data_IF_530666664223
#
_entry.id   IF_530666664223
#
_cell.length_a   1.000
_cell.length_b   1.000
_cell.length_c   1.000
_cell.angle_alpha   90.00
_cell.angle_beta   90.00
_cell.angle_gamma   90.00
#
_symmetry.space_group_name_H-M   'P 1'
#
loop_
_entity.id
_entity.type
_entity.pdbx_description
1 polymer ?
#
# COMPACT_ATOMS: atom_id res chain seq x y z
N UNK A 1 21.19 -48.16 54.66
CA UNK A 1 20.30 -48.44 54.07
C UNK A 1 18.95 -47.38 53.76
N UNK A 2 19.13 -46.64 52.83
CA UNK A 2 19.00 -47.88 51.61
C UNK A 2 17.29 -48.07 51.72
N UNK A 3 16.10 -47.21 51.87
CA UNK A 3 14.94 -47.12 51.60
C UNK A 3 14.04 -46.83 50.48
N UNK A 4 14.82 -47.40 49.23
CA UNK A 4 14.17 -46.82 48.03
C UNK A 4 13.07 -47.84 47.65
N UNK A 5 11.64 -47.17 47.87
CA UNK A 5 10.49 -47.71 47.53
C UNK A 5 10.33 -47.55 46.17
N UNK A 6 10.21 -48.95 46.05
CA UNK A 6 9.89 -49.49 44.46
C UNK A 6 9.04 -48.79 43.52
N UNK A 7 9.61 -47.41 42.89
CA UNK A 7 8.57 -47.07 41.68
C UNK A 7 8.35 -48.37 40.84
N UNK A 8 7.37 -48.60 40.94
CA UNK A 8 6.30 -49.56 40.37
C UNK A 8 6.56 -49.07 38.83
N UNK A 9 6.93 -50.32 37.52
CA UNK A 9 7.37 -49.55 36.50
C UNK A 9 5.91 -49.23 35.78
N UNK A 10 4.27 -49.56 36.60
CA UNK A 10 2.75 -49.35 35.79
C UNK A 10 2.94 -47.92 36.71
N UNK A 11 3.63 -47.30 37.38
CA UNK A 11 3.58 -45.99 38.23
C UNK A 11 4.23 -44.42 37.14
N UNK A 12 5.18 -45.18 36.59
CA UNK A 12 5.84 -44.40 36.26
C UNK A 12 5.73 -44.73 34.63
N UNK A 13 4.86 -45.02 33.69
CA UNK A 13 3.90 -45.23 32.75
C UNK A 13 3.06 -44.21 33.00
N UNK A 14 2.07 -44.12 34.27
CA UNK A 14 1.18 -43.32 34.26
C UNK A 14 1.71 -41.52 35.06
N UNK A 15 2.62 -41.51 35.06
CA UNK A 15 2.85 -40.03 35.36
C UNK A 15 3.57 -39.82 34.03
N UNK A 16 4.30 -40.43 33.21
CA UNK A 16 4.65 -40.51 31.37
C UNK A 16 3.36 -39.75 30.72
N UNK A 17 2.02 -40.37 30.82
CA UNK A 17 0.74 -40.48 30.68
C UNK A 17 0.44 -38.92 30.75
N UNK A 18 0.40 -38.58 32.37
CA UNK A 18 -0.50 -37.55 32.82
C UNK A 18 0.52 -36.00 32.26
N UNK A 19 1.82 -36.20 32.22
CA UNK A 19 2.80 -35.16 31.75
C UNK A 19 2.79 -35.23 30.33
N UNK A 20 2.61 -36.34 29.29
CA UNK A 20 1.90 -35.56 28.17
C UNK A 20 1.03 -35.49 27.66
N UNK A 21 -0.20 -35.50 28.66
CA UNK A 21 -1.60 -34.75 28.61
C UNK A 21 -1.65 -33.46 28.90
N UNK A 22 -0.99 -33.08 30.01
CA UNK A 22 -0.65 -31.88 30.03
C UNK A 22 -0.03 -30.71 29.04
N UNK A 23 1.43 -31.72 28.73
CA UNK A 23 2.10 -30.82 27.80
C UNK A 23 1.50 -30.57 26.38
N UNK A 24 0.47 -31.50 26.18
CA UNK A 24 0.12 -31.44 24.67
C UNK A 24 -1.43 -30.55 25.00
N UNK A 25 -1.99 -30.30 25.96
CA UNK A 25 -3.04 -29.33 26.18
C UNK A 25 -2.42 -27.74 26.61
N UNK A 26 -1.20 -27.77 26.98
CA UNK A 26 -0.84 -26.07 27.45
C UNK A 26 -0.09 -25.81 25.99
N UNK A 27 0.46 -26.95 25.18
CA UNK A 27 0.88 -26.71 23.47
C UNK A 27 -0.34 -25.94 22.76
N UNK A 28 -1.47 -26.69 22.72
CA UNK A 28 -3.23 -26.19 22.39
C UNK A 28 -3.37 -24.80 22.62
N UNK A 29 -3.39 -24.77 23.86
CA UNK A 29 -3.75 -23.70 24.57
C UNK A 29 -2.74 -22.43 23.78
N UNK A 30 -1.42 -22.43 23.47
CA UNK A 30 -0.80 -21.98 22.47
C UNK A 30 -0.88 -21.87 21.25
N UNK A 31 -1.45 -22.48 20.74
CA UNK A 31 -1.59 -22.46 19.20
C UNK A 31 -2.75 -21.50 19.00
N UNK A 32 -4.01 -21.84 19.53
CA UNK A 32 -5.22 -21.24 20.25
C UNK A 32 -4.92 -19.69 20.14
N UNK A 33 -3.92 -19.27 21.12
CA UNK A 33 -3.32 -17.96 21.32
C UNK A 33 -2.60 -17.06 19.77
N UNK A 34 -2.56 -17.82 19.10
CA UNK A 34 -1.68 -17.33 18.37
C UNK A 34 -2.79 -16.90 17.21
N UNK A 35 -3.68 -16.60 16.82
CA UNK A 35 -4.70 -16.14 15.78
C UNK A 35 -5.37 -14.45 15.89
N UNK A 36 -4.52 -13.85 16.47
CA UNK A 36 -4.57 -12.59 17.13
C UNK A 36 -4.97 -11.74 15.54
N UNK A 37 -4.87 -11.88 14.17
CA UNK A 37 -5.02 -11.44 13.09
C UNK A 37 -5.94 -11.68 12.39
N UNK A 38 -7.00 -13.39 13.34
CA UNK A 38 -8.47 -13.46 12.66
C UNK A 38 -9.12 -12.55 13.93
N UNK A 39 -8.55 -12.11 14.74
CA UNK A 39 -9.60 -10.84 15.85
C UNK A 39 -10.34 -10.54 13.85
N UNK A 40 -11.74 -10.39 13.71
CA UNK A 40 -12.61 -9.97 12.75
C UNK A 40 -13.11 -8.69 12.44
N UNK A 41 -11.39 -7.94 13.04
CA UNK A 41 -11.41 -6.15 13.18
C UNK A 41 -10.54 -6.50 11.59
N UNK A 42 -10.14 -7.52 11.06
CA UNK A 42 -9.12 -7.36 9.65
C UNK A 42 -9.85 -7.08 8.47
N UNK A 43 -11.25 -7.93 8.51
CA UNK A 43 -11.81 -7.72 7.36
C UNK A 43 -12.93 -6.44 7.53
N UNK A 44 -12.63 -5.34 7.72
CA UNK A 44 -12.94 -4.00 8.07
C UNK A 44 -11.96 -2.98 7.90
N UNK A 45 -11.03 -3.29 8.03
CA UNK A 45 -9.77 -2.27 7.22
C UNK A 45 -9.60 -2.67 5.60
N UNK A 46 -9.61 -1.47 4.76
CA UNK A 46 -9.73 -1.30 3.55
C UNK A 46 -8.87 -2.10 3.09
N UNK A 47 -7.70 -2.54 3.28
CA UNK A 47 -6.51 -3.04 2.74
C UNK A 47 -6.89 -5.09 2.55
N UNK A 48 -8.02 -4.85 3.63
CA UNK A 48 -7.94 -6.79 3.34
C UNK A 48 -9.75 -7.35 3.00
N UNK A 49 -10.16 -6.08 1.83
CA UNK A 49 -11.44 -6.14 1.76
C UNK A 49 -10.77 -6.67 -0.08
N UNK A 50 -12.05 -7.69 -0.86
CA UNK A 50 -11.90 -7.83 -1.93
C UNK A 50 -12.28 -6.60 -2.83
N UNK A 51 -11.12 -6.28 -4.06
CA UNK A 51 -11.47 -5.55 -4.81
C UNK A 51 -12.57 -5.58 -5.75
N UNK A 52 -13.32 -4.78 -5.67
CA UNK A 52 -14.23 -4.35 -6.31
C UNK A 52 -14.08 -4.07 -7.53
N UNK A 53 -14.15 -5.16 -9.13
CA UNK A 53 -14.31 -4.25 -10.49
C UNK A 53 -15.26 -3.40 -11.18
N UNK A 54 -15.36 -1.89 -10.94
CA UNK A 54 -16.29 -1.51 -11.65
C UNK A 54 -15.66 -0.68 -12.55
N UNK A 55 -16.40 -0.80 -13.89
CA UNK A 55 -16.03 0.07 -15.31
C UNK A 55 -16.08 1.66 -14.85
N UNK A 56 -14.65 2.22 -15.11
CA UNK A 56 -15.06 3.17 -15.35
C UNK A 56 -16.33 4.21 -15.75
N UNK A 57 -16.38 5.33 -15.52
CA UNK A 57 -17.61 5.75 -16.44
C UNK A 57 -17.40 6.22 -18.02
N UNK A 58 -18.72 6.62 -18.42
CA UNK A 58 -18.64 6.99 -19.92
C UNK A 58 -17.95 8.13 -20.28
N UNK A 59 -17.48 8.42 -21.16
CA UNK A 59 -16.08 10.10 -21.70
C UNK A 59 -17.24 10.83 -22.30
N UNK A 60 -17.67 11.51 -20.96
CA UNK A 60 -18.21 12.80 -21.37
C UNK A 60 -16.76 14.44 -22.11
N UNK A 61 -17.32 15.42 -22.06
CA UNK A 61 -16.87 16.76 -22.11
C UNK A 61 -15.36 17.22 -21.40
N UNK A 62 -15.87 16.81 -20.10
CA UNK A 62 -15.34 16.90 -18.94
C UNK A 62 -13.82 15.67 -18.79
N UNK A 63 -14.13 14.70 -19.03
CA UNK A 63 -13.60 13.43 -19.53
C UNK A 63 -11.84 13.58 -20.57
N UNK A 64 -12.33 14.42 -21.16
CA UNK A 64 -11.30 14.58 -22.84
C UNK A 64 -10.43 15.35 -22.16
N UNK A 65 -10.23 15.95 -21.02
CA UNK A 65 -9.25 16.95 -20.38
C UNK A 65 -7.79 15.92 -20.05
N UNK A 66 -8.14 14.84 -19.61
CA UNK A 66 -7.16 13.61 -18.97
C UNK A 66 -7.67 12.49 -19.72
N UNK A 67 -7.39 11.81 -20.60
CA UNK A 67 -7.65 10.08 -21.32
C UNK A 67 -7.50 9.26 -20.46
N UNK A 68 -7.03 9.48 -19.37
CA UNK A 68 -6.52 8.44 -18.33
C UNK A 68 -8.06 7.89 -18.22
N UNK A 69 -8.35 6.57 -18.05
CA UNK A 69 -9.44 6.16 -17.52
C UNK A 69 -10.05 6.67 -15.49
N UNK A 70 -8.34 6.95 -15.21
CA UNK A 70 -8.90 6.97 -13.68
C UNK A 70 -9.57 8.27 -13.45
N UNK A 71 -9.09 9.19 -14.11
CA UNK A 71 -9.80 10.32 -13.96
C UNK A 71 -10.84 10.67 -14.28
N UNK A 72 -12.06 10.00 -15.01
CA UNK A 72 -13.28 9.92 -15.61
C UNK A 72 -14.31 9.86 -14.38
N UNK A 73 -13.86 8.93 -13.23
CA UNK A 73 -14.53 9.21 -11.64
C UNK A 73 -14.39 10.29 -11.30
N UNK A 74 -13.36 11.56 -11.28
CA UNK A 74 -13.52 12.78 -10.65
C UNK A 74 -14.17 13.73 -11.66
N UNK A 75 -13.92 13.54 -12.75
CA UNK A 75 -14.61 14.49 -13.60
C UNK A 75 -16.35 14.21 -14.02
N UNK A 76 -16.63 12.83 -13.34
CA UNK A 76 -18.17 12.71 -13.52
C UNK A 76 -18.62 13.15 -11.95
N UNK A 77 -17.77 13.43 -10.94
CA UNK A 77 -18.28 13.66 -9.92
C UNK A 77 -18.10 15.35 -10.00
N UNK A 78 -17.56 15.95 -10.43
CA UNK A 78 -17.19 17.76 -10.52
C UNK A 78 -18.58 17.80 -12.19
N UNK A 79 -18.34 17.66 -12.63
CA UNK A 79 -19.70 17.83 -13.57
C UNK A 79 -20.78 17.64 -12.59
N UNK A 80 -21.40 16.52 -11.75
CA UNK A 80 -22.36 16.24 -11.27
C UNK A 80 -22.85 17.38 -9.82
N UNK A 81 -22.08 18.06 -9.81
CA UNK A 81 -21.52 19.26 -8.51
C UNK A 81 -21.80 20.40 -9.33
N UNK A 82 -21.83 20.67 -10.49
CA UNK A 82 -21.79 22.01 -11.60
C UNK A 82 -20.20 22.50 -11.28
N UNK A 83 -18.97 21.87 -11.19
CA UNK A 83 -17.87 22.02 -10.94
C UNK A 83 -16.97 22.05 -11.90
N UNK A 84 -16.29 22.50 -12.44
CA UNK A 84 -14.94 22.54 -13.37
C UNK A 84 -13.86 22.37 -13.22
N UNK A 85 -12.80 21.64 -13.24
CA UNK A 85 -11.68 21.17 -13.31
C UNK A 85 -10.73 22.46 -13.33
N UNK A 86 -9.57 22.75 -12.74
CA UNK A 86 -8.82 24.03 -12.88
C UNK A 86 -7.69 23.55 -14.22
N UNK A 87 -8.00 25.05 -14.57
CA UNK A 87 -6.65 24.76 -15.68
C UNK A 87 -5.26 24.05 -15.29
N UNK A 88 -4.75 23.63 -16.29
CA UNK A 88 -3.23 22.90 -15.90
C UNK A 88 -2.55 24.40 -15.33
N UNK A 89 -1.58 23.87 -14.66
CA UNK A 89 0.02 24.95 -14.28
C UNK A 89 0.27 25.16 -15.43
N UNK A 90 1.15 25.95 -15.48
CA UNK A 90 2.38 26.52 -16.34
C UNK A 90 3.20 25.57 -15.87
N UNK A 91 3.90 25.33 -17.27
CA UNK A 91 5.15 24.56 -17.88
C UNK A 91 6.48 24.43 -16.57
N UNK A 92 6.68 25.65 -16.21
CA UNK A 92 7.60 26.26 -15.01
C UNK A 92 6.71 26.23 -13.40
N UNK A 93 5.76 25.92 -13.51
CA UNK A 93 4.99 25.82 -12.19
C UNK A 93 4.70 24.28 -11.84
N UNK A 94 4.82 23.50 -13.40
CA UNK A 94 4.52 22.10 -13.04
C UNK A 94 5.75 21.40 -12.79
N UNK A 95 7.02 21.70 -13.56
CA UNK A 95 8.51 21.41 -12.83
C UNK A 95 8.57 22.00 -11.72
N UNK A 96 8.86 23.28 -11.09
CA UNK A 96 8.58 23.69 -9.87
C UNK A 96 8.28 22.58 -8.75
N UNK A 97 6.95 22.32 -9.12
CA UNK A 97 6.13 21.51 -8.19
C UNK A 97 6.70 20.29 -8.19
N UNK A 98 7.22 19.49 -9.38
CA UNK A 98 7.36 18.26 -9.49
C UNK A 98 8.94 18.01 -8.74
N UNK A 99 9.55 19.19 -9.25
CA UNK A 99 11.13 18.88 -8.06
C UNK A 99 10.98 19.28 -6.96
N UNK A 100 10.21 19.49 -6.14
CA UNK A 100 10.00 19.70 -4.60
C UNK A 100 9.77 18.50 -4.24
N UNK A 101 8.24 18.15 -4.89
CA UNK A 101 7.73 16.60 -4.50
C UNK A 101 8.11 15.64 -4.64
N UNK A 102 9.41 15.57 -5.54
CA UNK A 102 10.09 14.63 -5.96
C UNK A 102 11.76 14.58 -4.81
N UNK A 103 12.24 15.89 -5.16
CA UNK A 103 13.49 15.38 -4.57
C UNK A 103 13.81 16.63 -3.73
N UNK A 104 12.93 17.22 -3.33
CA UNK A 104 12.66 18.16 -1.97
C UNK A 104 13.57 19.72 -2.57
N UNK A 105 13.74 19.23 -3.45
CA UNK A 105 14.89 20.74 -4.04
C UNK A 105 14.16 21.90 -5.49
N UNK A 106 14.29 23.18 -5.41
CA UNK A 106 13.75 23.71 -6.74
C UNK A 106 15.01 23.06 -8.17
N UNK A 107 14.16 23.29 -9.01
CA UNK A 107 15.05 23.01 -10.05
C UNK A 107 15.97 23.96 -10.44
N UNK A 108 17.20 23.82 -11.13
CA UNK A 108 18.38 24.29 -11.87
C UNK A 108 18.05 25.31 -12.89
N UNK A 109 18.51 26.49 -12.95
CA UNK A 109 18.15 26.83 -13.98
C UNK A 109 17.82 26.44 -15.66
N UNK A 110 19.00 25.48 -15.89
CA UNK A 110 19.24 24.97 -16.89
C UNK A 110 18.49 23.81 -17.04
N UNK A 111 17.60 22.78 -16.30
CA UNK A 111 16.84 22.47 -16.11
C UNK A 111 15.67 23.10 -16.79
N UNK A 112 15.16 23.98 -16.12
CA UNK A 112 13.95 24.89 -16.38
C UNK A 112 14.23 25.20 -18.04
N UNK A 113 15.27 25.80 -18.62
CA UNK A 113 15.29 26.19 -19.37
C UNK A 113 14.99 24.74 -20.84
N UNK A 114 16.43 23.54 -20.47
CA UNK A 114 15.74 22.47 -20.90
C UNK A 114 14.30 22.35 -21.33
N UNK A 115 14.04 21.96 -19.95
CA UNK A 115 12.25 21.80 -19.99
C UNK A 115 11.63 22.82 -20.60
N UNK A 116 11.87 24.24 -21.05
CA UNK A 116 11.05 25.02 -21.79
C UNK A 116 11.09 24.85 -23.47
N UNK A 117 12.30 24.52 -23.26
CA UNK A 117 12.72 24.55 -24.88
C UNK A 117 12.72 23.21 -25.42
N UNK A 118 12.50 22.38 -24.94
CA UNK A 118 11.88 20.74 -25.27
C UNK A 118 10.34 20.92 -25.92
N UNK A 119 10.31 20.76 -26.98
CA UNK A 119 9.62 20.73 -27.97
C UNK A 119 8.63 19.42 -28.05
N UNK A 120 9.08 18.46 -27.65
CA UNK A 120 8.75 16.82 -27.83
C UNK A 120 7.42 16.09 -26.92
N UNK A 121 6.42 15.80 -27.61
CA UNK A 121 5.02 15.04 -26.90
C UNK A 121 5.46 14.58 -25.94
N UNK A 122 6.91 14.16 -25.44
CA UNK A 122 6.99 13.20 -24.46
C UNK A 122 7.59 13.90 -23.25
N UNK A 123 8.21 15.65 -23.64
CA UNK A 123 8.42 16.47 -22.43
C UNK A 123 8.53 15.85 -21.06
N UNK A 124 7.52 16.11 -20.65
CA UNK A 124 6.51 15.65 -19.57
C UNK A 124 7.25 14.83 -18.75
N UNK A 125 7.11 13.64 -19.39
CA UNK A 125 7.51 12.13 -19.02
C UNK A 125 8.84 12.04 -18.98
N UNK A 126 10.01 12.49 -19.55
CA UNK A 126 10.98 12.80 -19.71
C UNK A 126 11.82 13.71 -18.71
N UNK A 127 11.30 14.61 -18.16
CA UNK A 127 12.02 15.12 -16.81
C UNK A 127 11.08 14.66 -15.91
N UNK A 128 10.35 13.94 -15.83
CA UNK A 128 9.77 13.37 -14.52
C UNK A 128 10.79 12.16 -14.28
N UNK A 129 10.95 11.43 -15.27
CA UNK A 129 11.76 10.35 -15.55
C UNK A 129 13.34 10.98 -14.95
N UNK A 130 13.96 12.40 -15.26
CA UNK A 130 14.86 12.54 -15.18
C UNK A 130 15.08 13.06 -13.67
N UNK A 131 14.06 13.09 -12.73
CA UNK A 131 13.67 13.75 -11.72
C UNK A 131 14.11 12.22 -10.75
N UNK A 132 13.09 10.97 -11.52
CA UNK A 132 13.38 9.89 -10.57
C UNK A 132 14.98 8.70 -10.40
N UNK A 133 15.25 9.30 -11.64
CA UNK A 133 16.26 8.62 -11.96
C UNK A 133 17.67 9.32 -11.89
N UNK A 134 17.70 10.57 -10.76
CA UNK A 134 18.54 11.16 -10.09
C UNK A 134 18.92 10.47 -8.75
N UNK A 135 20.37 10.66 -8.39
CA UNK A 135 20.89 10.04 -7.14
C UNK A 135 20.41 10.38 -5.79
N UNK A 136 19.36 11.68 -6.11
CA UNK A 136 18.67 12.83 -4.84
C UNK A 136 17.20 11.59 -4.33
N UNK A 137 17.14 10.71 -5.23
CA UNK A 137 15.42 10.29 -5.10
C UNK A 137 15.77 8.87 -4.61
#
# INVERSE_FOLDING_TARGET
MQCFKKINMASLSQLLMVGLMFWTQALADKVAAKDQFASGKAEHWWAFRPLSVNPPPEMNQAGQISPHPIDRWVFSHLHEKGLQPNPRADHRVLLRRASFDLQGIPPSYESVQGFMDDASPAKWSNAVSGLLESERY
#
